data_IF_882120192498
#
_entry.id   IF_882120192498
#
_cell.length_a   1.000
_cell.length_b   1.000
_cell.length_c   1.000
_cell.angle_alpha   90.00
_cell.angle_beta   90.00
_cell.angle_gamma   90.00
#
_symmetry.space_group_name_H-M   'P 1'
#
loop_
_entity.id
_entity.type
_entity.pdbx_description
1 polymer ?
#
# COMPACT_ATOMS: atom_id res chain seq x y z
N UNK A 1 30.70 19.67 1.69
CA UNK A 1 29.44 19.32 2.95
C UNK A 1 29.25 21.04 3.28
N UNK A 2 28.00 21.76 3.24
CA UNK A 2 27.83 22.96 3.84
C UNK A 2 27.74 22.61 5.16
N UNK A 3 28.14 23.58 6.53
CA UNK A 3 28.31 23.67 7.39
C UNK A 3 26.59 23.80 7.64
N UNK A 4 25.59 22.87 8.47
CA UNK A 4 24.74 22.75 9.09
C UNK A 4 24.41 24.04 9.61
N UNK A 5 23.09 24.66 9.25
CA UNK A 5 22.48 25.85 9.64
C UNK A 5 22.44 26.27 10.96
N UNK A 6 23.27 27.11 11.94
CA UNK A 6 22.95 27.40 12.93
C UNK A 6 21.53 27.47 13.25
N UNK A 7 20.95 26.26 14.42
CA UNK A 7 19.17 26.62 15.05
C UNK A 7 19.42 28.31 15.48
N UNK A 8 18.42 29.04 14.47
CA UNK A 8 18.54 30.31 15.62
C UNK A 8 17.45 29.90 16.67
N UNK A 9 17.56 30.60 17.78
CA UNK A 9 17.26 30.90 18.89
C UNK A 9 15.79 31.18 18.41
N UNK A 10 14.79 30.32 18.54
CA UNK A 10 13.05 30.56 18.81
C UNK A 10 12.73 31.93 19.53
N UNK A 11 12.58 32.71 18.38
CA UNK A 11 12.19 34.39 19.09
C UNK A 11 10.62 33.82 19.54
N UNK A 12 10.47 34.84 20.85
CA UNK A 12 8.62 34.30 20.94
C UNK A 12 7.70 34.87 19.79
N UNK A 13 7.93 35.90 18.83
CA UNK A 13 7.30 36.14 17.79
C UNK A 13 7.32 34.46 16.88
N UNK A 14 7.67 33.18 17.01
CA UNK A 14 7.38 32.07 16.47
C UNK A 14 5.83 31.13 16.38
N UNK A 15 4.80 31.22 16.18
CA UNK A 15 3.52 30.32 16.34
C UNK A 15 4.04 29.52 17.07
N UNK A 16 4.69 28.55 17.66
CA UNK A 16 5.02 27.48 18.30
C UNK A 16 6.04 27.95 19.02
N UNK A 17 6.40 29.20 19.92
CA UNK A 17 7.15 29.60 20.69
C UNK A 17 6.02 29.87 21.90
N UNK A 18 6.34 28.56 22.81
CA UNK A 18 5.27 28.56 23.94
C UNK A 18 6.01 29.68 25.06
N UNK A 19 4.84 31.04 25.32
CA UNK A 19 5.41 32.08 26.22
C UNK A 19 6.01 31.70 27.58
N UNK A 20 5.42 31.13 28.16
CA UNK A 20 5.92 30.84 29.61
C UNK A 20 5.70 29.28 29.85
N UNK A 21 6.65 28.64 30.39
CA UNK A 21 7.40 27.44 30.39
C UNK A 21 6.75 26.93 32.35
N UNK A 22 5.68 26.33 32.65
CA UNK A 22 5.58 26.72 33.97
C UNK A 22 5.95 24.79 34.26
N UNK A 23 6.76 24.81 35.43
CA UNK A 23 7.10 23.19 35.66
C UNK A 23 6.65 22.74 36.73
N UNK A 24 5.97 21.43 36.34
CA UNK A 24 4.89 20.44 36.57
C UNK A 24 5.54 19.86 37.46
N UNK A 25 5.87 19.38 38.63
CA UNK A 25 6.65 18.30 39.25
C UNK A 25 6.27 16.98 39.22
N UNK A 26 4.92 17.07 38.86
CA UNK A 26 4.05 15.79 38.46
C UNK A 26 4.25 15.08 37.46
N UNK A 27 4.27 16.08 36.18
CA UNK A 27 4.57 15.60 34.88
C UNK A 27 5.63 15.29 34.59
N UNK A 28 6.92 16.18 35.44
CA UNK A 28 8.27 15.05 35.31
C UNK A 28 8.59 13.65 36.13
N UNK A 29 7.75 13.77 36.90
CA UNK A 29 8.14 12.58 37.73
C UNK A 29 7.34 11.05 36.56
N UNK A 30 6.12 11.38 36.00
CA UNK A 30 5.68 11.07 34.53
C UNK A 30 6.57 10.63 34.07
N UNK A 31 7.32 11.52 33.45
CA UNK A 31 8.13 11.71 32.38
C UNK A 31 9.43 10.73 32.87
N UNK A 32 10.27 10.39 33.91
CA UNK A 32 11.03 10.18 34.23
C UNK A 32 10.44 8.45 34.85
N UNK A 33 9.58 8.11 34.93
CA UNK A 33 9.20 6.61 35.54
C UNK A 33 8.59 5.89 33.83
N UNK A 34 8.08 6.89 33.20
CA UNK A 34 7.52 6.32 31.58
C UNK A 34 7.97 6.61 30.48
N UNK A 35 9.13 5.85 31.25
CA UNK A 35 10.07 5.66 29.62
C UNK A 35 9.33 4.76 28.18
N UNK A 36 8.58 3.40 28.96
CA UNK A 36 8.23 2.51 28.38
C UNK A 36 6.97 3.05 27.74
N UNK A 37 6.09 3.97 28.36
CA UNK A 37 5.22 4.88 27.56
C UNK A 37 5.47 5.56 26.63
N UNK A 38 7.04 6.03 26.58
CA UNK A 38 6.89 7.41 25.74
C UNK A 38 7.35 6.86 24.17
N UNK A 39 8.53 5.45 25.04
CA UNK A 39 8.78 4.60 23.47
C UNK A 39 7.81 3.72 22.85
N UNK A 40 6.92 3.57 23.44
CA UNK A 40 5.64 3.30 22.75
C UNK A 40 4.84 3.95 22.21
N UNK A 41 4.34 5.50 22.65
CA UNK A 41 4.05 6.84 22.01
C UNK A 41 5.01 7.28 20.77
N UNK A 42 6.33 7.11 20.92
CA UNK A 42 6.67 7.34 19.58
C UNK A 42 6.94 6.60 18.49
N UNK A 43 6.83 4.98 18.65
CA UNK A 43 6.34 4.31 18.06
C UNK A 43 5.13 4.65 17.23
N UNK A 44 3.39 4.97 17.89
CA UNK A 44 2.38 4.89 17.25
C UNK A 44 2.77 6.16 16.42
N UNK A 45 3.13 6.84 17.18
CA UNK A 45 3.26 8.50 16.70
C UNK A 45 4.10 8.55 15.14
N UNK A 46 5.11 7.63 14.77
CA UNK A 46 5.88 7.33 13.74
C UNK A 46 5.03 5.77 12.77
N UNK A 47 3.83 5.78 13.14
CA UNK A 47 3.31 4.56 12.56
C UNK A 47 2.15 5.80 11.80
N UNK A 48 1.47 6.42 12.63
CA UNK A 48 0.41 7.62 12.50
C UNK A 48 1.09 8.48 11.20
N UNK A 49 2.06 9.13 11.58
CA UNK A 49 2.91 9.60 9.91
C UNK A 49 3.05 8.70 9.00
N UNK A 50 3.32 8.19 9.29
CA UNK A 50 3.49 6.82 7.99
C UNK A 50 2.24 6.47 7.45
N UNK A 51 1.25 6.59 7.87
CA UNK A 51 -0.13 6.28 7.44
C UNK A 51 -0.75 7.58 7.15
N UNK A 52 -0.84 8.67 7.15
CA UNK A 52 -1.09 10.00 7.01
C UNK A 52 -0.66 9.93 5.94
N UNK A 53 1.27 9.87 5.90
CA UNK A 53 1.63 10.53 4.31
C UNK A 53 1.07 9.21 3.27
N UNK A 54 0.84 7.80 3.79
CA UNK A 54 0.43 6.65 3.00
C UNK A 54 -0.93 7.22 1.84
N UNK A 55 -1.74 7.57 2.99
CA UNK A 55 -3.06 7.97 2.76
C UNK A 55 -3.51 9.22 1.93
N UNK A 56 -2.10 10.24 2.61
CA UNK A 56 -1.77 11.48 1.15
C UNK A 56 -1.49 11.02 -0.30
N UNK A 57 -0.68 10.46 0.14
CA UNK A 57 0.37 10.36 -1.21
C UNK A 57 -0.92 9.14 -2.18
N UNK A 58 -2.14 8.04 -1.84
CA UNK A 58 -2.83 7.82 -2.54
C UNK A 58 -4.29 8.07 -3.39
N UNK A 59 -4.06 9.62 -2.60
CA UNK A 59 -5.45 10.58 -2.61
C UNK A 59 -4.40 11.26 -4.08
N UNK A 60 -3.11 11.68 -4.01
CA UNK A 60 -2.19 12.47 -4.84
C UNK A 60 -2.32 11.42 -6.07
N UNK A 61 -2.24 10.17 -6.04
CA UNK A 61 -2.15 9.57 -7.25
C UNK A 61 -3.34 9.02 -7.77
N UNK A 62 -4.05 9.12 -6.85
CA UNK A 62 -5.70 8.85 -7.90
C UNK A 62 -5.99 10.05 -8.64
N UNK A 63 -5.36 11.20 -7.92
CA UNK A 63 -6.17 12.82 -8.54
C UNK A 63 -5.25 12.46 -9.76
N UNK A 64 -3.76 12.46 -9.50
CA UNK A 64 -3.03 12.43 -10.50
C UNK A 64 -3.70 11.54 -12.39
N UNK A 65 -4.12 10.37 -11.72
CA UNK A 65 -4.63 9.64 -12.74
C UNK A 65 -6.32 10.09 -13.36
N UNK A 66 -6.65 10.78 -12.34
CA UNK A 66 -7.52 11.81 -12.87
C UNK A 66 -7.65 12.67 -13.95
N UNK A 67 -6.65 13.95 -13.59
CA UNK A 67 -5.76 14.64 -14.47
C UNK A 67 -5.17 14.21 -15.74
N UNK A 68 -4.94 12.98 -15.88
CA UNK A 68 -4.22 12.58 -17.16
C UNK A 68 -5.57 12.01 -18.01
N UNK A 69 -6.31 11.05 -17.31
CA UNK A 69 -7.51 10.80 -18.27
C UNK A 69 -8.16 11.79 -18.45
N UNK A 70 -8.38 13.23 -17.86
CA UNK A 70 -9.08 14.22 -18.62
C UNK A 70 -8.40 14.62 -19.36
N UNK A 71 -6.89 14.91 -19.41
CA UNK A 71 -6.10 15.71 -20.71
C UNK A 71 -5.91 14.73 -21.30
N UNK A 72 -6.21 13.06 -21.43
CA UNK A 72 -6.06 12.46 -22.56
C UNK A 72 -7.59 12.81 -23.15
N UNK A 73 -8.50 12.66 -22.93
CA UNK A 73 -9.83 12.81 -23.17
C UNK A 73 -9.82 14.23 -24.13
N UNK A 74 -9.38 15.49 -23.19
CA UNK A 74 -9.33 17.05 -24.38
C UNK A 74 -8.72 16.64 -25.38
N UNK A 75 -7.05 16.30 -25.28
CA UNK A 75 -6.65 15.94 -26.25
C UNK A 75 -7.35 15.14 -27.32
N UNK A 76 -8.19 13.92 -26.97
CA UNK A 76 -8.66 13.52 -28.47
C UNK A 76 -10.16 14.10 -28.75
N UNK A 77 -10.28 14.70 -28.09
CA UNK A 77 -11.66 16.04 -28.47
C UNK A 77 -10.76 16.86 -29.32
N UNK A 78 -9.95 17.85 -29.21
CA UNK A 78 -9.03 18.41 -30.19
C UNK A 78 -8.64 17.83 -31.31
N UNK A 79 -7.75 17.18 -31.32
CA UNK A 79 -7.66 16.22 -32.41
C UNK A 79 -8.72 15.65 -33.32
N UNK A 80 -9.75 15.12 -32.56
CA UNK A 80 -11.20 15.04 -33.61
C UNK A 80 -11.78 16.36 -34.38
N UNK A 81 -11.68 17.79 -33.07
CA UNK A 81 -12.17 18.62 -33.91
C UNK A 81 -11.25 19.35 -35.06
N UNK A 82 -9.76 19.08 -34.68
CA UNK A 82 -8.83 19.31 -35.85
C UNK A 82 -9.24 18.70 -37.08
N UNK A 83 -9.43 17.30 -37.25
CA UNK A 83 -10.11 16.25 -38.17
C UNK A 83 -11.29 16.86 -38.65
N UNK A 84 -12.28 17.05 -38.01
CA UNK A 84 -13.24 17.47 -38.70
C UNK A 84 -13.13 19.07 -39.88
N UNK A 85 -12.15 19.85 -38.78
CA UNK A 85 -12.03 20.94 -39.10
C UNK A 85 -10.98 20.98 -40.69
N UNK A 86 -10.09 20.21 -40.70
CA UNK A 86 -9.72 19.53 -42.20
C UNK A 86 -10.77 19.07 -43.15
N UNK A 87 -11.37 17.97 -43.02
CA UNK A 87 -12.60 17.28 -43.93
C UNK A 87 -13.37 18.39 -44.11
N UNK A 88 -14.05 19.71 -42.89
CA UNK A 88 -15.03 20.48 -43.84
C UNK A 88 -14.56 21.73 -44.65
N UNK A 89 -13.15 22.10 -44.25
CA UNK A 89 -11.98 22.23 -44.66
C UNK A 89 -12.16 22.14 -46.47
N UNK A 90 -11.36 20.56 -46.72
CA UNK A 90 -11.59 19.61 -47.89
C UNK A 90 -12.70 19.69 -48.58
N UNK A 91 -13.88 19.61 -48.04
CA UNK A 91 -14.94 19.92 -48.64
C UNK A 91 -15.95 20.83 -48.94
N UNK A 92 -15.45 21.89 -48.37
CA UNK A 92 -15.63 23.61 -48.89
C UNK A 92 -14.45 23.83 -49.76
N UNK A 93 -13.40 23.34 -49.96
CA UNK A 93 -12.39 23.62 -51.11
C UNK A 93 -12.86 22.77 -52.59
N UNK A 94 -13.73 21.91 -52.58
CA UNK A 94 -13.95 20.88 -53.55
C UNK A 94 -15.72 21.37 -54.38
N UNK A 95 -16.36 22.18 -53.21
CA UNK A 95 -17.26 22.59 -53.76
C UNK A 95 -17.24 24.32 -54.21
N UNK A 96 -17.01 24.17 -55.46
CA UNK A 96 -17.09 25.32 -56.64
C UNK A 96 -18.24 25.36 -57.29
N UNK A 97 -19.29 25.20 -57.16
CA UNK A 97 -20.35 25.90 -58.07
C UNK A 97 -21.29 26.14 -57.04
N UNK A 98 -22.01 27.13 -57.22
CA UNK A 98 -23.30 27.93 -57.54
C UNK A 98 -24.76 27.37 -56.91
N UNK A 99 -25.41 27.65 -56.01
CA UNK A 99 -26.90 26.98 -56.06
C UNK A 99 -27.63 28.05 -54.67
N UNK A 100 -28.58 28.59 -55.01
CA UNK A 100 -29.08 29.16 -53.89
C UNK A 100 -29.96 28.58 -52.82
N UNK A 101 -30.51 29.37 -51.85
CA UNK A 101 -31.48 29.37 -51.17
C UNK A 101 -32.54 27.86 -51.12
N UNK A 102 -32.65 27.05 -50.11
CA UNK A 102 -34.00 26.50 -50.02
C UNK A 102 -34.09 26.21 -48.59
N UNK A 103 -35.17 26.32 -47.60
CA UNK A 103 -35.67 26.21 -46.82
C UNK A 103 -36.63 25.21 -46.35
N UNK A 104 -35.85 23.98 -46.38
CA UNK A 104 -36.44 22.62 -46.25
C UNK A 104 -36.42 22.43 -44.67
N UNK A 105 -37.47 22.83 -43.55
CA UNK A 105 -37.74 22.58 -42.71
C UNK A 105 -37.49 20.64 -42.87
N UNK A 106 -36.71 19.86 -42.66
CA UNK A 106 -36.72 18.74 -42.80
C UNK A 106 -37.18 17.94 -41.52
N UNK A 107 -38.15 17.73 -40.83
CA UNK A 107 -38.75 17.28 -40.21
C UNK A 107 -37.73 15.97 -39.62
N UNK A 108 -37.67 15.69 -38.54
CA UNK A 108 -37.11 14.89 -37.36
C UNK A 108 -38.04 13.95 -37.63
N UNK A 109 -38.36 12.93 -38.53
CA UNK A 109 -39.07 12.18 -38.25
C UNK A 109 -38.21 10.59 -39.30
N UNK A 110 -36.76 10.46 -38.08
CA UNK A 110 -36.69 9.07 -37.89
C UNK A 110 -36.33 8.76 -36.46
N UNK A 111 -37.68 7.98 -36.20
CA UNK A 111 -38.12 7.00 -35.67
C UNK A 111 -37.01 6.28 -34.35
N UNK A 112 -38.23 6.79 -33.34
CA UNK A 112 -38.17 5.62 -31.60
C UNK A 112 -37.44 4.69 -32.17
N UNK A 113 -36.87 4.33 -32.47
CA UNK A 113 -36.25 2.84 -32.52
C UNK A 113 -35.94 2.47 -30.83
N UNK A 114 -36.97 2.46 -30.14
CA UNK A 114 -37.40 2.02 -28.72
C UNK A 114 -36.52 1.07 -28.92
N UNK A 115 -35.50 0.71 -28.03
CA UNK A 115 -34.60 0.01 -27.72
C UNK A 115 -35.21 -0.99 -26.83
N UNK A 116 -35.47 -2.30 -27.90
CA UNK A 116 -36.07 -3.41 -27.23
C UNK A 116 -35.18 -4.43 -26.65
N UNK A 117 -34.73 -3.97 -25.19
CA UNK A 117 -33.49 -4.26 -24.26
C UNK A 117 -32.99 -5.12 -24.07
N UNK A 118 -31.86 -5.77 -23.92
CA UNK A 118 -31.20 -7.21 -23.96
C UNK A 118 -32.17 -8.04 -23.67
N UNK A 119 -31.92 -9.17 -24.37
CA UNK A 119 -32.86 -10.27 -24.41
C UNK A 119 -31.65 -10.99 -23.12
N UNK A 120 -33.17 -11.47 -22.28
CA UNK A 120 -32.02 -11.88 -20.78
C UNK A 120 -31.82 -13.23 -20.99
N UNK A 121 -30.37 -13.23 -20.97
CA UNK A 121 -29.86 -14.67 -21.58
C UNK A 121 -30.13 -15.29 -20.75
N UNK A 122 -30.40 -16.76 -20.94
CA UNK A 122 -30.57 -18.56 -19.82
C UNK A 122 -29.74 -18.13 -18.78
N UNK A 123 -30.36 -18.31 -17.62
CA UNK A 123 -29.37 -18.13 -16.24
C UNK A 123 -28.62 -19.04 -16.22
N UNK A 124 -27.06 -19.00 -16.35
CA UNK A 124 -26.06 -18.86 -16.23
C UNK A 124 -25.49 -19.89 -14.85
N UNK A 125 -26.20 -20.41 -14.66
CA UNK A 125 -24.97 -21.89 -13.15
C UNK A 125 -24.90 -22.84 -13.80
N UNK A 126 -23.75 -22.85 -14.05
CA UNK A 126 -22.74 -24.19 -14.30
C UNK A 126 -21.40 -24.14 -13.80
N UNK A 127 -21.42 -25.61 -13.42
CA UNK A 127 -20.30 -26.03 -12.85
C UNK A 127 -19.31 -26.34 -13.93
N UNK A 128 -17.63 -26.15 -13.81
CA UNK A 128 -16.95 -26.27 -14.62
C UNK A 128 -15.78 -27.23 -13.34
N UNK A 129 -15.49 -28.71 -13.94
CA UNK A 129 -14.57 -29.44 -13.19
C UNK A 129 -13.18 -29.35 -14.21
N UNK A 130 -12.46 -28.62 -13.17
CA UNK A 130 -10.57 -28.76 -13.75
C UNK A 130 -10.25 -29.81 -12.82
N UNK A 131 -9.31 -30.43 -14.23
CA UNK A 131 -8.33 -31.54 -13.26
C UNK A 131 -7.16 -30.57 -14.09
N UNK A 132 -6.85 -30.48 -13.05
CA UNK A 132 -4.69 -30.09 -13.16
C UNK A 132 -4.34 -31.33 -12.35
N UNK A 133 -2.86 -31.54 -13.18
CA UNK A 133 -2.35 -32.78 -12.56
C UNK A 133 -2.09 -33.08 -10.82
N UNK A 134 -1.93 -32.32 -10.27
CA UNK A 134 -2.08 -32.89 -9.12
C UNK A 134 -3.15 -32.13 -7.80
N UNK A 135 -4.44 -31.19 -8.77
CA UNK A 135 -5.58 -30.59 -8.33
C UNK A 135 -6.40 -30.82 -8.52
N UNK A 136 -7.66 -31.04 -8.10
CA UNK A 136 -9.08 -30.77 -8.28
C UNK A 136 -9.52 -29.85 -7.96
N UNK A 137 -9.99 -29.12 -8.35
CA UNK A 137 -10.69 -27.56 -8.22
C UNK A 137 -11.86 -28.00 -9.26
N UNK A 138 -13.50 -27.61 -8.46
CA UNK A 138 -14.34 -27.35 -8.95
C UNK A 138 -14.35 -25.66 -9.07
N UNK A 139 -14.45 -25.33 -10.17
CA UNK A 139 -15.09 -23.69 -10.36
C UNK A 139 -17.08 -23.42 -10.20
N UNK A 140 -17.82 -22.98 -9.68
CA UNK A 140 -19.38 -22.92 -9.46
C UNK A 140 -19.72 -21.38 -10.10
N UNK A 141 -19.65 -21.13 -10.73
CA UNK A 141 -20.32 -19.95 -11.19
C UNK A 141 -22.02 -19.59 -11.26
N UNK A 142 -22.44 -18.73 -10.48
CA UNK A 142 -23.91 -18.29 -10.30
C UNK A 142 -24.07 -16.74 -10.60
N UNK A 143 -24.92 -17.40 -10.78
CA UNK A 143 -25.50 -15.50 -10.88
C UNK A 143 -25.99 -15.01 -9.66
N UNK A 144 -25.38 -13.79 -9.61
CA UNK A 144 -25.92 -12.95 -8.51
C UNK A 144 -26.86 -11.49 -8.92
N UNK A 145 -27.68 -11.66 -8.62
CA UNK A 145 -28.54 -10.28 -8.56
C UNK A 145 -27.81 -8.83 -7.50
N UNK A 146 -27.57 -7.58 -8.50
CA UNK A 146 -27.26 -6.74 -8.55
C UNK A 146 -27.75 -5.84 -7.47
N UNK A 147 -29.05 -6.42 -7.08
CA UNK A 147 -29.86 -5.68 -5.85
C UNK A 147 -28.33 -5.85 -4.65
N UNK A 148 -28.74 -4.65 -3.59
CA UNK A 148 -27.56 -4.66 -2.29
C UNK A 148 -27.87 -5.93 -1.26
N UNK A 149 -28.92 -6.49 -1.54
CA UNK A 149 -29.86 -7.63 -0.70
C UNK A 149 -28.93 -8.34 -1.34
N UNK A 150 -28.88 -8.99 -2.90
CA UNK A 150 -27.72 -10.18 -3.51
C UNK A 150 -26.29 -10.20 -3.31
N UNK A 151 -25.62 -9.05 -2.90
CA UNK A 151 -24.68 -9.20 -2.19
C UNK A 151 -24.30 -9.60 -0.42
N UNK A 152 -24.98 -9.34 0.15
CA UNK A 152 -25.43 -9.80 1.69
C UNK A 152 -25.55 -11.02 1.58
N UNK A 153 -26.44 -11.84 1.23
CA UNK A 153 -26.25 -13.22 1.10
C UNK A 153 -25.40 -14.15 0.62
N UNK A 154 -24.50 -14.03 -0.11
CA UNK A 154 -22.86 -14.48 0.17
C UNK A 154 -22.50 -14.50 1.27
N UNK A 155 -22.27 -13.10 1.71
CA UNK A 155 -21.39 -12.85 2.81
C UNK A 155 -21.86 -13.39 4.27
N UNK A 156 -23.11 -13.81 4.28
CA UNK A 156 -23.63 -14.72 5.56
C UNK A 156 -23.44 -16.15 5.09
N UNK A 157 -23.53 -16.58 4.21
CA UNK A 157 -23.13 -17.96 3.89
C UNK A 157 -21.96 -18.23 3.62
N UNK A 158 -20.95 -17.34 3.39
CA UNK A 158 -19.21 -17.69 3.74
C UNK A 158 -19.13 -17.84 5.34
N UNK A 159 -19.78 -17.28 5.91
CA UNK A 159 -19.56 -17.34 7.51
C UNK A 159 -20.68 -18.34 8.17
N UNK A 160 -21.35 -19.40 7.72
CA UNK A 160 -22.07 -20.27 8.20
C UNK A 160 -21.05 -21.60 8.12
N UNK A 161 -20.66 -21.81 7.02
CA UNK A 161 -19.51 -23.00 6.81
C UNK A 161 -18.11 -23.01 7.20
N UNK A 162 -17.93 -21.78 9.00
CA UNK A 162 -16.84 -22.14 9.28
C UNK A 162 -16.70 -22.37 10.13
N UNK A 163 -17.75 -22.77 11.31
CA UNK A 163 -17.87 -22.92 12.62
C UNK A 163 -19.29 -24.15 13.26
N UNK A 164 -18.89 -25.37 12.87
CA UNK A 164 -19.93 -25.98 13.89
C UNK A 164 -18.99 -27.34 14.59
N UNK A 165 -18.34 -27.40 15.60
CA UNK A 165 -18.02 -28.52 16.11
C UNK A 165 -18.10 -27.63 17.66
N UNK A 166 -19.06 -28.79 18.00
CA UNK A 166 -19.92 -28.55 19.89
C UNK A 166 -19.03 -28.53 20.74
N UNK A 167 -19.18 -27.45 21.46
CA UNK A 167 -19.66 -28.18 22.85
C UNK A 167 -20.89 -26.77 23.87
N UNK A 168 -22.24 -27.00 23.92
CA UNK A 168 -22.77 -25.98 24.58
C UNK A 168 -22.45 -26.89 26.09
N UNK A 169 -22.17 -25.88 26.80
CA UNK A 169 -23.07 -26.36 28.26
C UNK A 169 -22.81 -25.16 29.64
N UNK A 170 -24.10 -25.17 30.16
CA UNK A 170 -24.53 -23.36 30.20
C UNK A 170 -23.85 -23.44 31.93
N UNK A 171 -24.12 -22.28 32.45
CA UNK A 171 -23.95 -22.01 33.99
C UNK A 171 -25.01 -22.13 34.75
N UNK A 172 -24.52 -23.26 36.22
CA UNK A 172 -24.79 -22.57 37.14
C UNK A 172 -24.50 -23.84 38.45
N UNK A 173 -23.79 -23.26 39.34
CA UNK A 173 -24.57 -23.07 41.15
C UNK A 173 -23.25 -22.88 42.28
N UNK A 174 -23.63 -22.28 43.14
CA UNK A 174 -22.71 -21.85 44.24
C UNK A 174 -22.11 -23.11 44.99
N UNK A 175 -20.91 -22.24 45.26
CA UNK A 175 -20.51 -22.51 46.63
C UNK A 175 -20.21 -23.86 47.85
N UNK A 176 -18.72 -24.55 48.20
CA UNK A 176 -18.75 -24.32 49.36
C UNK A 176 -17.57 -25.38 49.58
N UNK A 177 -16.54 -24.78 50.92
CA UNK A 177 -15.67 -24.91 51.61
C UNK A 177 -15.24 -26.58 51.68
N UNK A 178 -14.01 -26.69 52.11
CA UNK A 178 -13.36 -27.56 52.56
C UNK A 178 -12.32 -28.80 51.81
N UNK A 179 -11.65 -29.27 52.78
CA UNK A 179 -10.03 -29.49 53.03
C UNK A 179 -9.75 -31.30 52.48
N UNK A 180 -8.71 -31.71 51.77
CA UNK A 180 -8.07 -32.57 52.14
C UNK A 180 -7.45 -33.24 50.98
N UNK A 181 -5.93 -33.09 50.27
CA UNK A 181 -4.77 -33.80 50.80
C UNK A 181 -4.71 -34.94 49.39
N UNK A 182 -3.41 -34.85 49.04
CA UNK A 182 -2.78 -35.83 48.80
C UNK A 182 -2.90 -36.77 46.84
N UNK A 183 -1.49 -36.17 45.93
CA UNK A 183 -1.28 -37.13 44.77
C UNK A 183 -0.87 -36.01 43.86
N UNK A 184 0.27 -36.33 43.34
CA UNK A 184 1.38 -36.53 42.62
C UNK A 184 2.21 -34.82 41.73
N UNK A 185 2.94 -34.50 42.45
CA UNK A 185 3.89 -34.01 41.65
C UNK A 185 3.74 -33.56 39.72
N UNK A 186 4.46 -32.71 39.54
CA UNK A 186 5.24 -32.34 38.87
C UNK A 186 4.95 -32.77 36.76
N UNK A 187 4.80 -31.60 35.95
CA UNK A 187 5.79 -30.86 35.57
C UNK A 187 4.96 -30.32 34.05
N UNK A 188 5.73 -29.11 34.14
CA UNK A 188 5.73 -28.01 33.15
C UNK A 188 5.59 -26.36 33.05
N UNK A 189 7.09 -26.30 34.31
CA UNK A 189 7.82 -25.35 33.97
C UNK A 189 8.44 -25.13 33.08
N UNK A 190 8.10 -23.81 32.20
CA UNK A 190 8.79 -23.32 31.04
C UNK A 190 10.22 -24.01 30.82
N UNK A 191 10.97 -24.14 29.99
CA UNK A 191 12.25 -25.13 30.11
C UNK A 191 13.10 -23.77 29.84
N UNK A 192 13.75 -22.86 30.42
CA UNK A 192 14.95 -21.78 30.38
C UNK A 192 16.22 -22.84 29.41
N UNK A 193 16.08 -22.11 28.04
CA UNK A 193 17.27 -22.57 27.26
C UNK A 193 18.44 -22.37 27.59
N UNK A 194 19.17 -23.54 27.67
CA UNK A 194 20.30 -23.88 28.03
C UNK A 194 21.62 -23.00 27.18
N UNK A 195 22.15 -21.90 27.00
CA UNK A 195 23.06 -21.23 26.64
C UNK A 195 24.71 -21.97 25.88
N UNK A 196 23.79 -22.64 24.74
CA UNK A 196 25.88 -23.47 24.08
C UNK A 196 26.06 -22.35 23.33
N UNK A 197 27.39 -22.12 23.31
CA UNK A 197 28.00 -21.28 22.56
C UNK A 197 28.32 -21.20 21.36
N UNK A 198 27.75 -21.94 20.78
CA UNK A 198 27.97 -22.32 19.61
C UNK A 198 26.51 -22.13 19.20
N UNK A 199 26.31 -20.90 17.99
CA UNK A 199 24.86 -20.47 17.60
C UNK A 199 24.54 -21.47 16.23
N UNK A 200 24.16 -22.06 16.13
CA UNK A 200 23.91 -22.93 14.41
C UNK A 200 23.55 -21.62 13.90
N UNK A 201 24.35 -21.02 13.03
CA UNK A 201 23.96 -20.06 11.47
C UNK A 201 23.51 -20.72 10.65
N UNK A 202 22.54 -20.35 10.66
CA UNK A 202 21.89 -20.66 8.99
C UNK A 202 21.52 -21.63 8.51
N UNK A 203 20.01 -22.67 9.09
CA UNK A 203 19.77 -23.40 8.17
C UNK A 203 18.16 -23.35 8.17
N UNK A 204 17.40 -21.82 7.38
CA UNK A 204 15.97 -21.80 7.27
C UNK A 204 16.34 -22.73 5.99
N UNK A 205 15.66 -24.06 6.07
CA UNK A 205 15.15 -25.42 5.24
C UNK A 205 13.53 -24.16 4.92
N UNK A 206 13.55 -24.20 3.52
CA UNK A 206 11.87 -23.67 2.91
C UNK A 206 12.56 -22.03 2.72
N UNK A 207 13.32 -21.88 1.05
CA UNK A 207 12.75 -21.48 0.53
C UNK A 207 13.44 -21.70 -1.03
N UNK A 208 12.53 -22.49 -1.86
CA UNK A 208 12.91 -22.64 -3.36
C UNK A 208 12.30 -21.56 -4.25
N UNK A 209 12.81 -20.59 -4.15
CA UNK A 209 13.23 -19.39 -5.24
C UNK A 209 14.44 -18.27 -5.09
N UNK A 210 15.08 -18.95 -6.19
CA UNK A 210 16.66 -18.73 -5.96
C UNK A 210 16.48 -17.26 -7.21
N UNK A 211 15.08 -16.43 -8.05
CA UNK A 211 15.60 -15.49 -8.47
C UNK A 211 15.11 -14.10 -7.71
N UNK A 212 15.56 -14.01 -6.27
CA UNK A 212 14.89 -12.54 -6.01
C UNK A 212 15.79 -11.82 -6.01
N UNK A 213 16.52 -10.67 -6.58
CA UNK A 213 17.97 -9.92 -6.71
C UNK A 213 18.43 -9.41 -5.05
N UNK A 214 19.31 -10.13 -4.70
CA UNK A 214 19.86 -10.03 -3.23
C UNK A 214 20.36 -8.20 -3.22
N UNK A 215 19.32 -7.50 -4.38
CA UNK A 215 20.44 -6.36 -3.83
C UNK A 215 19.89 -5.10 -2.59
N UNK A 216 18.99 -5.07 -2.03
CA UNK A 216 18.47 -4.67 -0.57
C UNK A 216 18.78 -5.30 0.62
N UNK A 217 18.98 -6.59 0.58
CA UNK A 217 18.99 -7.37 2.07
C UNK A 217 20.80 -6.84 2.73
N UNK A 218 20.39 -5.85 3.56
CA UNK A 218 21.37 -5.40 4.64
C UNK A 218 22.58 -5.22 4.39
N UNK A 219 23.22 -4.52 3.78
CA UNK A 219 24.69 -4.71 3.03
C UNK A 219 25.54 -4.97 4.41
N UNK A 220 26.39 -5.80 3.96
CA UNK A 220 27.29 -6.40 4.87
C UNK A 220 28.30 -5.82 5.81
N UNK A 221 28.20 -5.77 6.95
CA UNK A 221 29.37 -4.86 8.14
C UNK A 221 30.41 -5.01 7.12
N UNK A 222 31.19 -4.04 7.04
CA UNK A 222 32.65 -3.90 6.61
C UNK A 222 33.36 -4.52 7.85
N UNK A 223 33.76 -5.93 7.26
CA UNK A 223 34.77 -6.48 8.22
C UNK A 223 36.09 -5.46 8.32
N UNK A 224 36.16 -5.13 9.50
CA UNK A 224 37.40 -4.07 9.72
C UNK A 224 38.62 -4.96 9.81
N UNK A 225 39.14 -5.38 8.67
CA UNK A 225 40.56 -5.88 8.58
C UNK A 225 41.44 -4.38 7.78
N UNK A 226 42.55 -4.49 8.62
CA UNK A 226 43.82 -3.24 7.89
C UNK A 226 43.76 -3.75 6.33
N UNK A 227 43.64 -2.36 6.16
CA UNK A 227 44.23 -2.75 4.56
C UNK A 227 45.47 -2.97 4.26
N UNK A 228 45.71 -4.11 3.19
CA UNK A 228 47.53 -4.10 2.85
C UNK A 228 48.13 -2.15 2.42
N UNK A 229 49.26 -2.69 2.63
CA UNK A 229 50.09 -1.34 1.93
C UNK A 229 49.83 -1.04 0.34
N UNK A 230 49.41 -1.68 -0.42
CA UNK A 230 49.46 -1.94 -1.64
C UNK A 230 47.13 -1.32 -1.82
N UNK A 231 46.70 -2.13 -0.76
CA UNK A 231 45.16 -1.32 -0.70
C UNK A 231 44.67 -0.26 -0.04
N UNK A 232 45.30 0.56 0.41
CA UNK A 232 45.99 1.65 0.84
C UNK A 232 46.14 2.33 -0.07
N UNK A 233 47.08 2.39 -1.05
CA UNK A 233 47.24 2.73 -2.23
C UNK A 233 46.02 3.40 -3.28
N UNK A 234 45.63 2.36 -3.35
CA UNK A 234 44.68 2.30 -4.17
C UNK A 234 43.10 3.15 -3.78
N UNK A 235 43.01 2.81 -2.52
CA UNK A 235 41.87 3.58 -1.79
C UNK A 235 41.65 4.86 -1.54
N UNK A 236 43.41 5.42 -0.92
CA UNK A 236 43.70 6.93 -1.30
C UNK A 236 43.56 7.29 -2.98
N UNK A 237 43.90 6.48 -3.98
CA UNK A 237 43.68 7.14 -5.12
C UNK A 237 42.29 7.15 -5.82
N UNK A 238 41.60 6.37 -5.28
CA UNK A 238 39.88 6.48 -5.06
C UNK A 238 39.42 7.66 -4.66
N UNK A 239 39.89 7.94 -3.50
CA UNK A 239 39.45 8.91 -2.79
C UNK A 239 40.05 10.31 -3.57
N UNK A 240 41.12 10.44 -3.75
CA UNK A 240 41.50 11.59 -4.55
C UNK A 240 41.26 12.48 -6.10
N UNK A 241 40.51 10.86 -6.48
CA UNK A 241 39.72 10.79 -7.79
C UNK A 241 38.51 11.17 -8.05
N UNK A 242 37.85 10.88 -7.03
CA UNK A 242 36.60 11.46 -6.37
C UNK A 242 36.48 12.82 -6.14
N UNK A 243 37.66 13.54 -5.14
CA UNK A 243 37.74 14.57 -4.91
C UNK A 243 37.32 15.29 -6.19
N UNK A 244 38.61 14.85 -6.94
CA UNK A 244 38.92 15.96 -8.17
C UNK A 244 37.32 15.82 -9.02
N UNK A 245 36.95 14.60 -9.01
CA UNK A 245 36.15 14.74 -10.04
C UNK A 245 34.91 16.21 -9.30
N UNK A 246 34.30 15.90 -7.88
CA UNK A 246 33.40 16.57 -7.18
C UNK A 246 33.90 18.61 -7.60
N UNK A 247 35.44 18.11 -6.99
CA UNK A 247 35.57 19.67 -7.29
C UNK A 247 35.72 19.89 -8.70
N UNK A 248 36.20 19.56 -9.53
CA UNK A 248 35.88 19.72 -11.05
C UNK A 248 34.07 20.31 -11.19
N UNK A 249 33.33 19.64 -10.77
CA UNK A 249 31.72 20.03 -10.93
C UNK A 249 31.45 21.00 -10.34
N UNK A 250 31.98 21.51 -8.91
CA UNK A 250 31.42 22.17 -8.49
C UNK A 250 32.30 24.00 -9.36
N UNK A 251 33.20 23.55 -9.74
CA UNK A 251 33.84 24.45 -10.65
C UNK A 251 33.53 25.14 -12.12
N UNK A 252 32.49 24.53 -12.57
CA UNK A 252 31.79 23.89 -14.42
C UNK A 252 30.11 24.38 -13.70
N UNK A 253 29.63 24.50 -12.10
CA UNK A 253 28.72 25.04 -11.95
C UNK A 253 28.59 26.69 -11.53
#
# INVERSE_FOLDING_TARGET
MAPYPKKRKLTTSNPNAVQEILFDPSARAEYLTGFHKRKLQRAKHAQEIAEKKAREEKKEQRRRIREERRAEFERAIAENRTVMQEISRAAACGSGSDGEDDDEEQENNNMDEEWEGITEPPPIDYEAEYIDEDKYTTVTVEELDASREGFRRRADKELDKGDDEENDDDGKTKKTTEESEEGQEDSSKAKKRVWVKTSPKYKNKHNDNADRPKSNTKRKKKSFRYENKSERKVTKFKERAGGKKRARERKAA
#
